data_IF_000717567572
#
_entry.id   IF_000717567572
#
_cell.length_a   1.000
_cell.length_b   1.000
_cell.length_c   1.000
_cell.angle_alpha   90.00
_cell.angle_beta   90.00
_cell.angle_gamma   90.00
#
_symmetry.space_group_name_H-M   'P 1'
#
loop_
_entity.id
_entity.type
_entity.pdbx_description
1 polymer ?
#
# COMPACT_ATOMS: atom_id res chain seq x y z
N UNK A 1 36.71 27.21 0.05
CA UNK A 1 36.07 25.78 0.31
C UNK A 1 34.47 25.66 1.35
N UNK A 2 33.88 25.26 0.83
CA UNK A 2 32.98 24.10 2.16
C UNK A 2 31.44 25.12 2.15
N UNK A 3 30.49 24.86 1.31
CA UNK A 3 29.06 24.54 1.61
C UNK A 3 28.32 23.25 1.14
N UNK A 4 28.30 22.13 1.53
CA UNK A 4 27.99 20.91 0.50
C UNK A 4 26.75 20.29 1.45
N UNK A 5 26.66 21.14 2.25
CA UNK A 5 25.91 20.24 3.99
C UNK A 5 24.28 20.34 3.95
N UNK A 6 23.75 21.32 2.96
CA UNK A 6 21.97 21.57 2.89
C UNK A 6 21.31 20.23 1.99
N UNK A 7 21.84 19.61 1.11
CA UNK A 7 21.09 18.43 -0.06
C UNK A 7 20.68 17.39 0.88
N UNK A 8 21.78 16.72 1.95
CA UNK A 8 21.52 15.69 2.23
C UNK A 8 20.50 15.67 2.92
N UNK A 9 20.16 16.41 3.77
CA UNK A 9 19.32 16.66 5.03
C UNK A 9 17.89 16.88 4.66
N UNK A 10 17.76 17.52 3.37
CA UNK A 10 16.35 17.93 2.80
C UNK A 10 16.13 16.75 1.74
N UNK A 11 16.97 15.87 0.92
CA UNK A 11 16.97 14.73 0.45
C UNK A 11 16.06 13.71 1.62
N UNK A 12 16.95 13.44 2.89
CA UNK A 12 16.29 12.65 3.75
C UNK A 12 15.07 12.96 4.61
N UNK A 13 15.00 14.38 4.90
CA UNK A 13 13.44 14.92 4.88
C UNK A 13 12.30 14.70 4.28
N UNK A 14 12.88 14.56 2.64
CA UNK A 14 11.64 14.23 1.41
C UNK A 14 11.44 12.79 1.20
N UNK A 15 12.78 12.05 1.31
CA UNK A 15 12.10 10.79 1.66
C UNK A 15 11.49 10.01 3.09
N UNK A 16 11.50 10.57 4.23
CA UNK A 16 10.89 9.98 5.39
C UNK A 16 9.16 10.49 5.14
N UNK A 17 9.14 11.82 4.60
CA UNK A 17 7.73 12.20 4.06
C UNK A 17 7.45 11.39 3.04
N UNK A 18 7.47 11.20 1.90
CA UNK A 18 7.05 9.93 0.64
C UNK A 18 6.86 9.23 1.40
N UNK A 19 7.81 8.37 2.08
CA UNK A 19 7.66 7.58 2.90
C UNK A 19 6.38 6.98 3.81
N UNK A 20 6.01 7.93 4.68
CA UNK A 20 4.97 8.03 5.64
C UNK A 20 3.81 8.34 4.87
N UNK A 21 3.75 9.19 3.88
CA UNK A 21 2.49 9.23 2.84
C UNK A 21 2.02 7.91 2.29
N UNK A 22 2.94 7.64 1.76
CA UNK A 22 3.08 6.19 1.20
C UNK A 22 1.95 4.91 1.92
N UNK A 23 3.14 4.91 3.07
CA UNK A 23 2.70 4.07 3.97
C UNK A 23 1.15 4.11 4.60
N UNK A 24 0.38 5.47 4.75
CA UNK A 24 -0.49 5.82 5.45
C UNK A 24 -1.37 5.76 4.41
N UNK A 25 -1.58 6.26 3.04
CA UNK A 25 -2.54 5.55 1.90
C UNK A 25 -2.42 4.07 1.45
N UNK A 26 -1.58 3.23 1.31
CA UNK A 26 -1.61 2.10 1.16
C UNK A 26 -2.26 1.42 3.02
N UNK A 27 -2.17 1.50 3.98
CA UNK A 27 -3.20 0.92 5.07
C UNK A 27 -4.40 1.29 4.83
N UNK A 28 -5.05 2.60 4.73
CA UNK A 28 -5.86 3.27 4.48
C UNK A 28 -6.88 2.75 3.17
N UNK A 29 -5.75 2.19 2.10
CA UNK A 29 -6.41 1.70 0.83
C UNK A 29 -6.60 0.41 1.10
N UNK A 30 -5.76 -0.14 1.80
CA UNK A 30 -6.11 -1.97 1.98
C UNK A 30 -7.49 -2.33 3.31
N UNK A 31 -7.66 -1.06 3.89
CA UNK A 31 -8.44 -1.11 4.96
C UNK A 31 -10.20 -1.39 4.58
N UNK A 32 -10.22 -0.10 3.36
CA UNK A 32 -11.48 0.04 2.78
C UNK A 32 -11.91 -1.00 2.08
N UNK A 33 -10.90 -1.70 1.71
CA UNK A 33 -11.13 -2.66 0.58
C UNK A 33 -11.98 -4.01 0.86
N UNK A 34 -12.05 -4.60 2.58
CA UNK A 34 -13.02 -5.35 2.45
C UNK A 34 -14.41 -4.92 2.84
N UNK A 35 -14.78 -3.30 2.86
CA UNK A 35 -15.71 -3.11 3.23
C UNK A 35 -16.23 -2.17 2.01
N UNK A 36 -15.42 -2.39 1.12
CA UNK A 36 -15.83 -2.33 -0.33
C UNK A 36 -15.90 -0.49 -0.87
N UNK A 37 -15.64 0.41 0.16
CA UNK A 37 -15.45 1.34 -0.14
C UNK A 37 -14.21 2.16 -0.56
N UNK A 38 -13.52 1.62 -1.19
CA UNK A 38 -12.12 1.85 -1.76
C UNK A 38 -12.15 3.03 -2.72
N UNK A 39 -12.37 4.52 -2.48
CA UNK A 39 -12.64 5.45 -3.26
C UNK A 39 -13.94 5.76 -3.43
N UNK A 40 -14.79 5.51 -2.56
CA UNK A 40 -16.31 5.99 -2.17
C UNK A 40 -17.41 4.70 -1.75
N UNK A 41 -18.64 5.39 -1.88
CA UNK A 41 -19.79 4.18 -2.21
C UNK A 41 -19.75 3.32 -3.16
N UNK A 42 -19.21 3.64 -4.47
CA UNK A 42 -19.10 2.84 -5.43
C UNK A 42 -18.04 1.83 -5.67
N UNK A 43 -17.17 2.22 -4.50
CA UNK A 43 -15.76 1.32 -4.74
C UNK A 43 -15.22 1.76 -6.22
N UNK A 44 -13.83 1.26 -5.94
CA UNK A 44 -12.72 1.53 -7.01
C UNK A 44 -13.01 1.09 -8.75
N UNK A 45 -12.70 2.23 -9.55
CA UNK A 45 -12.45 1.47 -10.95
C UNK A 45 -11.41 0.81 -11.48
N UNK A 46 -11.39 0.14 -12.45
CA UNK A 46 -10.19 -0.60 -12.94
C UNK A 46 -8.67 0.45 -12.67
N UNK A 47 -9.06 1.67 -13.16
CA UNK A 47 -7.60 2.69 -13.73
C UNK A 47 -7.55 2.64 -12.13
N UNK A 48 -8.15 2.83 -10.95
CA UNK A 48 -8.01 3.77 -9.50
C UNK A 48 -6.98 2.08 -9.26
N UNK A 49 -8.00 1.04 -9.70
CA UNK A 49 -6.65 -0.19 -8.74
C UNK A 49 -5.36 -0.48 -9.42
N UNK A 50 -5.34 0.27 -10.59
CA UNK A 50 -3.86 -0.06 -11.38
C UNK A 50 -2.99 1.56 -10.43
N UNK A 51 -3.78 2.23 -10.26
CA UNK A 51 -2.95 3.54 -9.41
C UNK A 51 -2.68 3.01 -8.28
N UNK A 52 -3.26 2.44 -7.30
CA UNK A 52 -3.20 1.43 -5.87
C UNK A 52 -1.98 0.96 -6.34
N UNK A 53 -1.88 -0.47 -7.07
CA UNK A 53 -0.77 -1.21 -7.80
C UNK A 53 0.49 -0.48 -7.23
N UNK A 54 0.41 0.50 -8.87
CA UNK A 54 1.60 1.75 -8.99
C UNK A 54 2.05 2.03 -7.69
N UNK A 55 1.23 2.65 -7.26
CA UNK A 55 1.73 2.79 -5.87
C UNK A 55 2.61 2.36 -4.11
N UNK A 56 2.15 0.65 -4.96
CA UNK A 56 2.67 0.31 -4.05
C UNK A 56 4.36 -0.47 -4.85
N UNK A 57 4.29 -0.54 -6.01
CA UNK A 57 5.64 -0.56 -6.64
C UNK A 57 6.83 0.33 -6.14
N UNK A 58 6.07 1.70 -6.35
CA UNK A 58 6.73 2.62 -5.70
C UNK A 58 7.04 2.84 -4.42
N UNK A 59 6.31 2.15 -3.58
CA UNK A 59 6.70 1.74 -1.98
C UNK A 59 7.72 1.26 -1.80
N UNK A 60 7.56 -0.17 -2.72
CA UNK A 60 8.35 -1.31 -2.47
C UNK A 60 9.99 -0.89 -2.95
N UNK A 61 10.22 0.08 -4.26
CA UNK A 61 11.04 0.20 -5.02
C UNK A 61 11.92 1.35 -3.75
N UNK A 62 10.64 2.39 -3.12
CA UNK A 62 11.62 3.40 -2.12
C UNK A 62 11.68 2.72 -0.23
N UNK A 63 11.40 1.70 -0.12
CA UNK A 63 12.05 0.51 0.92
C UNK A 63 13.19 0.09 0.24
N UNK A 64 13.00 -0.47 -0.65
CA UNK A 64 14.47 -1.77 -1.58
C UNK A 64 15.97 -0.17 -1.49
N UNK A 65 15.45 1.08 -1.54
CA UNK A 65 16.82 1.86 -1.82
C UNK A 65 16.67 2.93 -0.35
N UNK A 66 15.83 2.52 0.00
CA UNK A 66 16.23 3.09 1.81
C UNK A 66 16.87 2.45 2.12
N UNK A 67 16.93 0.63 1.79
CA UNK A 67 17.31 -0.66 2.97
C UNK A 67 16.66 -0.80 4.33
N UNK A 68 15.44 -0.73 4.02
CA UNK A 68 14.11 -0.79 4.91
C UNK A 68 13.70 -2.14 4.84
N UNK A 69 14.37 -2.87 6.17
CA UNK A 69 14.00 -4.41 6.50
C UNK A 69 12.24 -4.72 7.04
N UNK A 70 11.67 -5.82 7.00
CA UNK A 70 10.61 -6.07 7.43
C UNK A 70 8.95 -5.60 6.89
N UNK A 71 9.08 -5.39 5.46
CA UNK A 71 8.15 -4.65 4.86
C UNK A 71 7.74 -5.48 3.95
N UNK A 72 8.21 -6.51 3.95
CA UNK A 72 7.64 -7.83 2.99
C UNK A 72 6.65 -8.45 3.22
N UNK A 73 6.08 -8.69 3.87
CA UNK A 73 4.96 -9.15 4.32
C UNK A 73 3.68 -7.94 4.16
N UNK A 74 4.02 -7.40 4.64
CA UNK A 74 2.90 -5.90 3.95
C UNK A 74 2.81 -5.59 2.61
N UNK A 75 3.58 -5.79 2.05
CA UNK A 75 3.86 -5.23 0.76
C UNK A 75 3.18 -6.90 -0.27
N UNK A 76 3.56 -8.09 0.26
CA UNK A 76 2.35 -9.23 -0.42
C UNK A 76 1.46 -9.31 -0.53
N UNK A 77 0.65 -9.07 1.19
CA UNK A 77 -0.82 -8.62 1.89
C UNK A 77 -1.28 -7.82 0.72
N UNK A 78 -0.89 -6.33 0.28
CA UNK A 78 -1.49 -5.49 0.03
C UNK A 78 -1.32 -5.97 -1.82
N UNK A 79 -0.50 -6.08 -2.20
CA UNK A 79 -0.11 -7.02 -3.78
C UNK A 79 -1.43 -7.92 -3.46
N UNK A 80 -1.87 -8.57 -3.05
CA UNK A 80 -2.79 -9.96 -2.86
C UNK A 80 -3.80 -9.22 -3.24
N UNK A 81 -4.41 -8.64 -2.65
CA UNK A 81 -5.67 -7.51 -2.29
C UNK A 81 -5.61 -6.67 -3.85
N UNK A 82 -4.91 -6.14 -3.55
CA UNK A 82 -5.05 -5.05 -5.38
C UNK A 82 -4.91 -5.87 -6.64
N UNK A 83 -4.06 -7.26 -7.00
CA UNK A 83 -4.26 -7.81 -7.64
C UNK A 83 -5.61 -8.53 -8.01
N UNK A 84 -6.47 -8.74 -7.02
CA UNK A 84 -7.56 -9.77 -7.07
C UNK A 84 -8.77 -8.89 -6.59
N UNK A 85 -9.07 -7.51 -6.11
CA UNK A 85 -9.39 -6.82 -6.10
C UNK A 85 -10.56 -6.20 -7.77
N UNK A 86 -10.05 -6.05 -8.88
CA UNK A 86 -10.54 -6.18 -10.03
C UNK A 86 -11.18 -7.23 -10.44
N UNK A 87 -10.65 -8.22 -10.19
CA UNK A 87 -11.41 -9.57 -10.61
C UNK A 87 -12.99 -9.57 -9.92
N UNK A 88 -12.75 -9.39 -8.63
CA UNK A 88 -14.05 -9.54 -7.99
C UNK A 88 -14.96 -8.59 -8.01
N UNK A 89 -14.43 -6.87 -8.49
CA UNK A 89 -15.30 -5.63 -9.09
C UNK A 89 -16.17 -6.28 -10.27
N UNK A 90 -15.06 -6.67 -11.38
CA UNK A 90 -15.48 -7.13 -12.78
C UNK A 90 -16.71 -8.55 -12.85
N UNK A 91 -16.59 -9.36 -11.60
CA UNK A 91 -17.84 -10.11 -11.53
C UNK A 91 -18.60 -10.01 -9.87
N UNK A 92 -18.76 -8.83 -9.64
CA UNK A 92 -19.43 -8.64 -8.09
C UNK A 92 -20.88 -9.56 -7.98
N UNK A 93 -21.81 -9.77 -9.01
CA UNK A 93 -22.88 -10.29 -8.88
C UNK A 93 -22.82 -11.61 -8.71
N UNK A 94 -21.43 -12.37 -8.48
CA UNK A 94 -21.00 -13.62 -8.52
C UNK A 94 -20.89 -14.10 -7.09
N UNK A 95 -20.46 -12.90 -6.15
CA UNK A 95 -20.02 -13.21 -5.13
C UNK A 95 -20.78 -12.58 -4.05
N UNK A 96 -21.09 -13.31 -2.49
CA UNK A 96 -21.52 -12.69 -2.10
C UNK A 96 -21.25 -11.06 -1.13
N UNK A 97 -19.71 -11.04 -0.97
CA UNK A 97 -19.44 -10.05 -0.62
C UNK A 97 -17.61 -10.12 -1.01
N UNK A 98 -16.69 -9.23 -0.56
CA UNK A 98 -15.21 -9.22 -0.65
C UNK A 98 -14.70 -9.97 0.39
N UNK A 99 -15.29 -10.11 1.75
CA UNK A 99 -14.71 -10.26 2.11
C UNK A 99 -14.75 -12.57 2.35
N UNK A 100 -15.72 -12.66 1.89
CA UNK A 100 -16.40 -14.04 1.40
C UNK A 100 -15.11 -14.55 0.43
N UNK A 101 -15.04 -13.61 -0.78
CA UNK A 101 -14.23 -13.66 -1.61
C UNK A 101 -12.84 -13.97 -1.71
N UNK A 102 -12.47 -13.11 -0.40
CA UNK A 102 -10.86 -13.60 -0.02
C UNK A 102 -10.85 -14.57 1.36
N UNK A 103 -11.62 -15.34 1.84
CA UNK A 103 -11.86 -16.38 2.60
C UNK A 103 -11.60 -17.48 1.45
N UNK A 104 -12.54 -17.52 0.33
CA UNK A 104 -12.67 -18.63 -0.78
C UNK A 104 -11.40 -18.69 -1.31
N UNK A 105 -10.20 -17.75 -1.08
CA UNK A 105 -9.12 -17.91 -2.11
C UNK A 105 -7.96 -17.98 -1.34
N UNK A 106 -8.31 -18.23 0.21
CA UNK A 106 -7.27 -18.33 1.48
C UNK A 106 -6.23 -16.96 0.97
N UNK A 107 -6.69 -15.93 0.97
CA UNK A 107 -6.07 -14.49 0.95
C UNK A 107 -5.79 -14.03 2.39
N UNK A 108 -5.47 -12.95 2.77
CA UNK A 108 -5.76 -12.42 3.66
C UNK A 108 -6.35 -11.20 4.22
N UNK A 109 -7.00 -12.06 5.45
CA UNK A 109 -8.21 -11.29 5.61
C UNK A 109 -7.78 -10.03 6.39
N UNK A 110 -6.90 -9.85 7.03
CA UNK A 110 -6.13 -8.41 7.74
C UNK A 110 -4.51 -8.24 6.78
N UNK A 111 -4.24 -6.86 6.92
CA UNK A 111 -2.96 -6.55 6.47
C UNK A 111 -2.39 -6.15 7.33
N UNK A 112 -1.13 -6.48 8.40
CA UNK A 112 -0.51 -6.07 9.41
C UNK A 112 0.16 -4.72 8.70
N UNK A 113 0.41 -3.53 9.48
CA UNK A 113 1.22 -2.47 8.94
C UNK A 113 2.83 -2.97 9.42
N UNK A 114 3.67 -2.64 8.13
CA UNK A 114 4.77 -2.45 8.48
C UNK A 114 5.56 -1.69 9.69
N UNK A 115 6.56 -2.08 10.03
CA UNK A 115 7.21 -1.52 11.21
C UNK A 115 7.62 -0.18 10.86
N UNK A 116 7.71 1.41 11.94
CA UNK A 116 7.92 2.28 11.98
C UNK A 116 9.62 2.12 11.61
N UNK A 117 10.39 2.28 10.23
CA UNK A 117 12.15 2.50 10.43
C UNK A 117 12.48 3.46 11.49
N UNK A 118 13.65 2.89 12.27
CA UNK A 118 13.83 2.89 13.40
C UNK A 118 14.42 4.86 13.28
N UNK A 119 15.50 4.60 11.42
CA UNK A 119 15.80 6.42 11.24
C UNK A 119 14.21 7.55 10.89
N UNK A 120 13.12 6.66 11.03
CA UNK A 120 11.77 7.45 11.13
C UNK A 120 11.47 7.94 12.42
N UNK A 121 11.88 7.02 13.24
CA UNK A 121 11.37 7.19 14.74
C UNK A 121 11.94 8.34 15.11
N UNK A 122 11.54 9.55 16.32
CA UNK A 122 12.26 10.74 17.06
C UNK A 122 12.54 9.58 18.63
#
# INVERSE_FOLDING_TARGET
MGEASDGRGRDFANERRAYCEAREWLLNAVHELPVGVLWGPNGATAAECYEVLRGLDDFASLCSRLRLDGHERFIEQCRWHFDHYPHYLGRRRHFVDYSTYVVDRAGPMTVSAPPMPRQFAN
#
